data_IF_066838741263
#
_entry.id   IF_066838741263
#
_cell.length_a   1.000
_cell.length_b   1.000
_cell.length_c   1.000
_cell.angle_alpha   90.00
_cell.angle_beta   90.00
_cell.angle_gamma   90.00
#
_symmetry.space_group_name_H-M   'P 1'
#
loop_
_entity.id
_entity.type
_entity.pdbx_description
1 polymer ?
#
# COMPACT_ATOMS: atom_id res chain seq x y z
N UNK A 1 15.28 -16.12 29.60
CA UNK A 1 14.54 -16.72 28.08
C UNK A 1 12.66 -16.23 28.01
N UNK A 2 12.41 -15.17 27.39
CA UNK A 2 11.20 -14.71 28.15
C UNK A 2 10.52 -15.09 26.66
N UNK A 3 9.88 -15.88 26.58
CA UNK A 3 8.76 -15.99 25.11
C UNK A 3 7.70 -15.45 25.41
N UNK A 4 7.49 -13.55 25.44
CA UNK A 4 6.59 -12.76 25.74
C UNK A 4 6.25 -13.27 23.99
N UNK A 5 4.98 -14.13 23.51
CA UNK A 5 4.52 -13.83 22.14
C UNK A 5 4.11 -12.43 21.78
N UNK A 6 4.88 -11.28 21.43
CA UNK A 6 4.88 -10.33 21.44
C UNK A 6 3.69 -9.67 20.44
N UNK A 7 2.52 -8.87 20.79
CA UNK A 7 1.36 -8.60 19.75
C UNK A 7 2.80 -7.81 18.43
N UNK A 8 2.32 -8.52 17.75
CA UNK A 8 3.60 -7.89 16.92
C UNK A 8 2.81 -6.72 16.09
N UNK A 9 3.24 -5.76 16.66
CA UNK A 9 2.41 -4.12 16.29
C UNK A 9 2.56 -4.21 14.32
N UNK A 10 0.96 -3.65 14.12
CA UNK A 10 1.22 -3.82 12.66
C UNK A 10 1.11 -2.13 12.12
N UNK A 11 0.85 -1.54 10.74
CA UNK A 11 0.74 -0.59 10.39
C UNK A 11 -0.29 -1.14 9.06
N UNK A 12 -1.56 -1.50 8.78
CA UNK A 12 -2.18 -1.01 7.43
C UNK A 12 -2.56 0.33 6.82
N UNK A 13 -2.02 0.84 5.83
CA UNK A 13 -2.20 1.67 5.04
C UNK A 13 -3.10 1.24 3.95
N UNK A 14 -4.00 2.43 3.45
CA UNK A 14 -4.99 2.74 2.58
C UNK A 14 -4.47 3.53 1.82
N UNK A 15 -4.14 3.69 0.72
CA UNK A 15 -3.81 4.71 -0.39
C UNK A 15 -5.17 4.89 -1.14
N UNK A 16 -5.89 5.83 -0.99
CA UNK A 16 -7.38 5.89 -1.51
C UNK A 16 -7.58 7.07 -2.28
N UNK A 17 -6.67 7.75 -2.13
CA UNK A 17 -6.43 8.91 -3.58
C UNK A 17 -5.60 8.59 -4.61
N UNK A 18 -5.98 8.94 -5.96
CA UNK A 18 -5.79 8.82 -6.75
C UNK A 18 -4.78 10.22 -8.11
N UNK A 19 -4.31 10.03 -9.12
CA UNK A 19 -3.12 10.65 -9.86
C UNK A 19 -3.90 11.60 -9.99
N UNK A 20 -5.26 11.80 -10.19
CA UNK A 20 -6.18 12.95 -11.08
C UNK A 20 -6.67 13.98 -9.27
N UNK A 21 -6.58 13.32 -7.87
CA UNK A 21 -6.57 14.00 -7.09
C UNK A 21 -5.69 15.40 -6.88
N UNK A 22 -6.36 16.76 -6.66
CA UNK A 22 -5.40 17.93 -6.44
C UNK A 22 -4.34 17.44 -5.18
N UNK A 23 -3.21 17.41 -5.21
CA UNK A 23 -2.36 17.54 -4.39
C UNK A 23 -1.75 16.10 -3.95
N UNK A 24 -2.84 14.89 -4.73
CA UNK A 24 -2.54 13.66 -4.11
C UNK A 24 -1.52 12.96 -4.34
N UNK A 25 -0.58 13.21 -5.62
CA UNK A 25 1.07 12.43 -5.60
C UNK A 25 1.81 13.44 -4.37
N UNK A 26 1.40 14.66 -4.08
CA UNK A 26 2.53 15.07 -2.60
C UNK A 26 2.04 13.95 -1.63
N UNK A 27 0.77 14.19 -1.17
CA UNK A 27 0.18 13.30 0.02
C UNK A 27 0.87 11.80 0.04
N UNK A 28 0.65 10.95 -0.97
CA UNK A 28 1.21 9.66 -1.07
C UNK A 28 2.55 9.55 -0.91
N UNK A 29 3.27 10.49 -2.04
CA UNK A 29 4.88 10.49 -1.69
C UNK A 29 4.84 10.33 -0.34
N UNK A 30 5.00 11.50 0.35
CA UNK A 30 5.26 11.83 1.97
C UNK A 30 4.70 10.91 2.66
N UNK A 31 3.44 9.83 2.55
CA UNK A 31 3.33 8.73 3.24
C UNK A 31 4.31 8.02 2.95
N UNK A 32 4.56 7.61 1.51
CA UNK A 32 5.52 6.40 1.34
C UNK A 32 6.90 6.87 1.85
N UNK A 33 7.60 7.64 1.89
CA UNK A 33 8.58 8.09 2.28
C UNK A 33 8.36 7.76 3.96
N UNK A 34 7.92 7.95 4.41
CA UNK A 34 7.65 7.91 6.04
C UNK A 34 7.63 6.49 6.21
N UNK A 35 7.16 5.93 5.57
CA UNK A 35 6.77 4.21 5.12
C UNK A 35 7.94 3.70 5.10
N UNK A 36 8.75 4.07 4.24
CA UNK A 36 10.14 3.57 4.43
C UNK A 36 10.73 3.74 5.24
N UNK A 37 11.11 4.79 6.10
CA UNK A 37 11.70 5.23 7.18
C UNK A 37 10.65 4.40 8.75
N UNK A 38 9.93 4.05 8.34
CA UNK A 38 9.16 2.82 9.65
C UNK A 38 9.88 1.30 9.18
N UNK A 39 9.76 1.20 7.71
CA UNK A 39 10.07 -0.36 7.02
C UNK A 39 11.71 -0.89 7.37
N UNK A 40 12.96 0.56 7.38
CA UNK A 40 14.30 0.32 7.40
C UNK A 40 14.45 -0.21 8.81
N UNK A 41 13.75 0.31 9.69
CA UNK A 41 13.47 -0.32 10.91
C UNK A 41 13.40 -1.82 11.32
N UNK A 42 12.47 -2.02 10.40
CA UNK A 42 12.26 -3.92 10.62
C UNK A 42 10.93 -3.98 11.99
N UNK A 43 11.07 -3.21 12.72
CA UNK A 43 9.67 -3.13 13.97
C UNK A 43 8.30 -4.00 13.78
N UNK A 44 7.51 -3.21 12.80
CA UNK A 44 6.52 -2.99 12.52
C UNK A 44 6.47 -4.17 11.45
N UNK A 45 4.91 -4.58 11.54
CA UNK A 45 4.12 -5.55 9.58
C UNK A 45 3.84 -4.13 9.29
N UNK A 46 4.16 -4.07 8.46
CA UNK A 46 3.64 -2.77 7.21
C UNK A 46 2.95 -3.48 6.11
N UNK A 47 1.66 -3.08 5.74
CA UNK A 47 0.61 -3.48 4.88
C UNK A 47 0.25 -1.93 3.82
N UNK A 48 0.81 -2.55 3.09
CA UNK A 48 -0.05 -1.36 1.47
C UNK A 48 -1.31 -1.77 0.79
N UNK A 49 -2.31 -0.69 0.63
CA UNK A 49 -3.54 -1.37 -0.12
C UNK A 49 -3.65 -0.41 -1.40
N UNK A 50 -3.75 -0.44 -2.36
CA UNK A 50 -4.26 0.70 -3.19
C UNK A 50 -5.58 0.23 -3.06
N UNK A 51 -6.50 1.16 -3.14
CA UNK A 51 -7.89 1.05 -3.07
C UNK A 51 -8.74 2.14 -3.55
N UNK A 52 -10.01 1.89 -4.03
CA UNK A 52 -10.91 3.29 -4.78
C UNK A 52 -9.92 3.84 -5.91
N UNK A 53 -9.79 5.01 -5.71
CA UNK A 53 -8.90 5.62 -6.96
C UNK A 53 -7.69 5.41 -7.00
N UNK A 54 -6.86 5.39 -5.53
CA UNK A 54 -5.34 4.78 -5.44
C UNK A 54 -5.22 3.44 -6.15
N UNK A 55 -5.71 2.97 -6.99
CA UNK A 55 -5.65 1.86 -7.32
C UNK A 55 -5.02 2.23 -9.22
N UNK A 56 -5.88 3.31 -9.43
CA UNK A 56 -5.33 4.43 -10.67
C UNK A 56 -3.99 4.54 -10.73
N UNK A 57 -2.93 4.45 -9.69
CA UNK A 57 -1.23 4.94 -9.54
C UNK A 57 -0.79 4.22 -10.66
N UNK A 58 -1.38 2.51 -10.84
CA UNK A 58 -0.53 1.68 -11.59
C UNK A 58 -1.05 1.44 -13.09
N UNK A 59 -2.14 2.44 -13.91
CA UNK A 59 -2.77 1.88 -14.75
C UNK A 59 -1.69 2.38 -16.44
N UNK A 60 -1.05 3.10 -16.40
CA UNK A 60 -0.46 3.30 -17.51
C UNK A 60 1.67 4.03 -17.43
N UNK A 61 1.64 4.50 -15.87
CA UNK A 61 2.85 5.44 -15.35
C UNK A 61 3.23 6.10 -16.51
N UNK A 62 2.46 6.76 -17.34
CA UNK A 62 2.72 7.58 -18.35
C UNK A 62 3.36 8.82 -17.67
N UNK A 63 3.36 9.85 -16.29
CA UNK A 63 3.77 10.26 -15.83
C UNK A 63 5.35 9.89 -14.84
N UNK A 64 5.73 11.10 -14.50
CA UNK A 64 7.50 10.62 -13.40
C UNK A 64 6.97 10.66 -12.13
N UNK A 65 5.56 11.15 -12.04
CA UNK A 65 5.13 11.21 -10.67
C UNK A 65 4.24 9.74 -10.69
N UNK A 66 3.78 9.26 -11.33
CA UNK A 66 3.36 8.06 -11.64
C UNK A 66 4.46 6.94 -11.21
N UNK A 67 4.90 6.83 -12.29
CA UNK A 67 6.51 5.96 -11.79
C UNK A 67 7.11 5.72 -10.62
N UNK A 68 7.54 7.27 -10.09
CA UNK A 68 8.23 7.58 -8.91
C UNK A 68 7.27 6.76 -7.54
N UNK A 69 6.24 7.01 -7.84
CA UNK A 69 5.18 6.50 -6.71
C UNK A 69 5.14 4.77 -7.02
N UNK A 70 5.18 4.28 -8.16
CA UNK A 70 5.25 2.60 -8.28
C UNK A 70 6.98 2.43 -7.85
N UNK A 71 7.99 2.81 -8.29
CA UNK A 71 9.12 2.89 -7.66
C UNK A 71 9.59 3.06 -5.94
N UNK A 72 8.65 3.82 -5.40
CA UNK A 72 8.52 3.68 -4.15
C UNK A 72 7.82 1.92 -3.41
N UNK A 73 6.74 2.08 -3.96
CA UNK A 73 6.14 0.66 -3.73
C UNK A 73 6.82 -0.60 -4.15
N UNK A 74 7.72 -0.67 -5.45
CA UNK A 74 8.62 -1.46 -5.76
C UNK A 74 10.04 -2.01 -4.17
N UNK A 75 10.36 -0.53 -3.64
CA UNK A 75 11.14 -0.37 -3.14
C UNK A 75 11.36 -0.81 -1.73
N UNK A 76 9.62 -0.52 -1.01
CA UNK A 76 9.18 -0.81 -0.04
C UNK A 76 8.68 -2.18 0.32
N UNK A 77 8.39 -2.94 -1.02
CA UNK A 77 8.17 -4.25 -1.08
C UNK A 77 9.74 -5.01 -1.14
N UNK A 78 10.58 -4.60 -1.73
CA UNK A 78 12.00 -4.89 -1.11
C UNK A 78 12.06 -5.55 -0.09
N UNK A 79 12.04 -4.08 0.90
CA UNK A 79 12.08 -4.09 2.37
C UNK A 79 11.27 -4.86 3.36
N UNK A 80 10.42 -6.02 2.49
CA UNK A 80 9.29 -6.70 3.32
C UNK A 80 7.78 -6.29 3.51
N UNK A 81 7.91 -5.03 3.32
CA UNK A 81 6.14 -4.41 3.19
C UNK A 81 5.37 -5.06 2.15
N UNK A 82 4.16 -5.35 2.82
CA UNK A 82 3.37 -6.50 1.51
C UNK A 82 2.34 -4.89 0.95
N UNK A 83 2.58 -5.14 0.09
CA UNK A 83 1.93 -4.60 -1.61
C UNK A 83 0.80 -4.75 -2.14
N UNK A 84 -0.22 -4.49 -2.05
CA UNK A 84 -1.96 -5.09 -2.94
C UNK A 84 -2.25 -4.32 -3.40
N UNK A 85 -3.24 -4.66 -3.66
CA UNK A 85 -4.60 -3.93 -4.93
C UNK A 85 -5.93 -4.38 -4.64
N UNK A 86 -6.59 -3.45 -4.02
CA UNK A 86 -7.87 -3.88 -3.50
C UNK A 86 -8.70 -4.52 -4.82
N UNK A 87 -9.35 -5.82 -5.24
CA UNK A 87 -9.79 -6.85 -6.04
C UNK A 87 -10.72 -5.92 -6.93
N UNK A 88 -11.31 -5.73 -5.92
CA UNK A 88 -13.01 -5.27 -6.78
C UNK A 88 -12.53 -3.68 -7.12
N UNK A 89 -12.18 -2.79 -6.74
CA UNK A 89 -11.36 -1.42 -7.27
C UNK A 89 -10.87 -1.55 -8.42
N UNK A 90 -10.15 -2.43 -8.75
CA UNK A 90 -9.05 -3.37 -9.62
C UNK A 90 -10.18 -3.56 -10.85
N UNK A 91 -11.10 -4.45 -10.81
CA UNK A 91 -12.06 -5.12 -11.58
C UNK A 91 -12.71 -4.01 -12.14
N UNK A 92 -13.63 -3.08 -11.54
CA UNK A 92 -14.05 -2.09 -12.17
C UNK A 92 -13.97 -1.00 -12.58
N UNK A 93 -12.04 -0.92 -12.38
CA UNK A 93 -11.37 -0.08 -13.21
C UNK A 93 -10.74 -0.42 -15.14
N UNK A 94 -10.53 -1.72 -15.04
CA UNK A 94 -10.08 -2.86 -15.93
C UNK A 94 -8.58 -2.86 -15.55
N UNK A 95 -8.13 -2.88 -15.04
CA UNK A 95 -7.01 -2.58 -14.10
C UNK A 95 -5.88 -3.85 -14.02
N UNK A 96 -6.37 -5.35 -14.37
CA UNK A 96 -5.89 -6.40 -13.93
C UNK A 96 -4.46 -6.35 -14.73
N UNK A 97 -4.44 -6.19 -15.83
CA UNK A 97 -3.54 -6.72 -16.76
C UNK A 97 -2.00 -5.84 -16.04
N UNK A 98 -2.12 -4.58 -15.62
CA UNK A 98 -1.23 -4.06 -14.92
C UNK A 98 -0.89 -4.38 -13.52
N UNK A 99 -1.49 -5.30 -13.04
CA UNK A 99 -1.09 -5.83 -11.67
C UNK A 99 -0.37 -7.05 -12.03
N UNK A 100 -0.56 -7.56 -13.25
CA UNK A 100 0.48 -8.54 -13.07
C UNK A 100 1.74 -8.08 -13.81
N UNK A 101 2.09 -7.26 -14.20
CA UNK A 101 2.68 -6.36 -15.14
C UNK A 101 4.05 -5.80 -14.08
N UNK A 102 3.34 -5.30 -12.79
CA UNK A 102 4.12 -4.86 -11.68
C UNK A 102 4.34 -5.65 -10.57
N UNK A 103 4.33 -6.91 -10.63
CA UNK A 103 3.74 -7.95 -9.80
C UNK A 103 3.24 -7.60 -8.37
N UNK A 104 2.20 -6.63 -8.77
CA UNK A 104 1.42 -6.78 -7.12
C UNK A 104 -0.07 -7.25 -7.20
N UNK A 105 -0.41 -7.82 -6.34
CA UNK A 105 -1.58 -8.81 -5.85
C UNK A 105 -2.95 -8.07 -5.67
N UNK A 106 -3.20 -8.82 -6.09
CA UNK A 106 -5.15 -8.41 -5.92
C UNK A 106 -5.01 -8.85 -4.61
N UNK A 107 -6.01 -7.97 -3.53
CA UNK A 107 -6.05 -8.60 -2.29
C UNK A 107 -7.78 -8.28 -2.16
N UNK A 108 -8.33 -8.89 -0.63
CA UNK A 108 -9.26 -8.93 -0.03
C UNK A 108 -8.99 -7.92 1.10
N UNK A 109 -9.18 -6.83 0.43
CA UNK A 109 -8.94 -5.04 1.48
C UNK A 109 -9.55 -5.16 2.42
N UNK A 110 -10.79 -5.76 2.73
CA UNK A 110 -12.05 -5.40 3.64
C UNK A 110 -11.49 -6.35 4.58
N UNK A 111 -10.67 -7.63 4.20
CA UNK A 111 -10.65 -8.48 5.74
C UNK A 111 -9.14 -8.57 5.77
N UNK A 112 -8.23 -7.93 5.43
CA UNK A 112 -7.38 -6.56 5.50
C UNK A 112 -7.52 -5.44 7.08
N UNK A 113 -8.13 -5.10 6.56
CA UNK A 113 -8.79 -4.40 7.81
C UNK A 113 -9.25 -4.49 8.36
N UNK A 114 -10.26 -5.39 8.96
CA UNK A 114 -11.01 -6.27 9.92
C UNK A 114 -9.87 -7.16 10.38
N UNK A 115 -8.73 -7.57 9.86
CA UNK A 115 -7.50 -8.25 10.72
C UNK A 115 -7.14 -7.04 11.41
N UNK A 116 -6.47 -5.59 10.78
CA UNK A 116 -6.09 -4.81 11.48
C UNK A 116 -6.52 -4.51 12.18
N UNK A 117 -7.95 -4.04 12.24
CA UNK A 117 -8.27 -3.92 13.68
C UNK A 117 -8.67 -4.91 14.94
N UNK A 118 -8.91 -6.20 14.42
CA UNK A 118 -8.51 -7.40 15.90
C UNK A 118 -7.50 -7.16 16.05
N UNK A 119 -6.21 -6.77 15.53
CA UNK A 119 -5.00 -6.85 16.01
C UNK A 119 -4.36 -5.37 16.40
N UNK A 120 -5.28 -4.23 16.71
CA UNK A 120 -4.91 -3.50 17.30
C UNK A 120 -3.91 -2.42 16.40
N UNK A 121 -3.77 -2.73 15.32
CA UNK A 121 -2.98 -2.60 14.27
C UNK A 121 -3.25 -0.76 13.76
N UNK A 122 -2.26 0.31 13.57
CA UNK A 122 -2.82 1.27 13.19
C UNK A 122 -2.76 1.37 11.94
N UNK A 123 -4.08 2.52 11.74
CA UNK A 123 -4.20 2.26 10.27
C UNK A 123 -4.10 4.15 9.32
N UNK A 124 -3.41 4.01 8.82
CA UNK A 124 -3.06 4.85 7.81
C UNK A 124 -3.79 5.38 6.65
N UNK A 125 -4.52 6.52 6.37
CA UNK A 125 -4.86 6.59 4.69
C UNK A 125 -4.65 7.80 3.92
N UNK A 126 -4.36 7.35 2.91
CA UNK A 126 -3.92 8.92 2.01
C UNK A 126 -4.43 8.89 0.83
#
# INVERSE_FOLDING_TARGET
MDRGDGIMNGILVLIMTGPDEKKGSIKVSEGLHILESVAVKGKEKIRIVLKGEGVEWIREQKDDVEKMIIEYLEVLSGLGVVVGACFSSIQQRGLEMHLSELGINGVPSTEWFAKALENDWEIMTF
#
